data_IF_955938844875
#
_entry.id   IF_955938844875
#
_cell.length_a   1.000
_cell.length_b   1.000
_cell.length_c   1.000
_cell.angle_alpha   90.00
_cell.angle_beta   90.00
_cell.angle_gamma   90.00
#
_symmetry.space_group_name_H-M   'P 1'
#
loop_
_entity.id
_entity.type
_entity.pdbx_description
1 polymer ?
#
# COMPACT_ATOMS: atom_id res chain seq x y z
N UNK A 1 -3.25 -28.26 9.46
CA UNK A 1 -2.86 -26.43 9.41
C UNK A 1 -1.85 -26.43 8.62
N UNK A 2 -2.64 -24.61 7.95
CA UNK A 2 -2.31 -24.34 7.25
C UNK A 2 -1.14 -23.54 8.08
N UNK A 3 -0.15 -23.57 7.13
CA UNK A 3 1.37 -22.85 7.10
C UNK A 3 1.74 -21.17 6.52
N UNK A 4 1.38 -20.27 6.80
CA UNK A 4 1.43 -18.91 6.49
C UNK A 4 2.89 -18.58 6.55
N UNK A 5 3.28 -18.41 5.12
CA UNK A 5 4.42 -17.51 4.98
C UNK A 5 4.44 -16.19 4.96
N UNK A 6 5.03 -15.36 5.53
CA UNK A 6 4.58 -13.79 5.14
C UNK A 6 5.75 -12.96 5.20
N UNK A 7 6.06 -12.53 3.64
CA UNK A 7 7.22 -11.66 3.48
C UNK A 7 6.75 -10.18 3.14
N UNK A 8 7.36 -9.86 3.91
CA UNK A 8 7.15 -8.02 4.14
C UNK A 8 8.37 -7.38 3.27
N UNK A 9 8.00 -6.86 2.55
CA UNK A 9 9.24 -5.89 1.78
C UNK A 9 8.77 -4.12 1.70
N UNK A 10 10.34 -3.68 2.41
CA UNK A 10 10.05 -2.36 3.78
C UNK A 10 11.43 -1.55 2.99
N UNK A 11 11.15 -0.33 3.25
CA UNK A 11 12.68 0.28 3.53
C UNK A 11 13.99 -0.21 4.22
N UNK A 12 14.84 -0.05 3.74
CA UNK A 12 16.18 -0.60 4.30
C UNK A 12 16.42 -0.77 6.06
N UNK A 13 16.03 0.53 6.48
CA UNK A 13 16.10 0.63 7.58
C UNK A 13 14.57 0.31 8.30
N UNK A 14 13.70 0.33 7.72
CA UNK A 14 12.24 -0.71 8.53
C UNK A 14 12.91 -2.20 8.50
N UNK A 15 13.87 -2.87 7.23
CA UNK A 15 14.33 -4.27 7.48
C UNK A 15 15.33 -4.56 8.12
N UNK A 16 15.85 -3.14 8.73
CA UNK A 16 16.82 -3.70 9.99
C UNK A 16 15.66 -3.88 11.18
N UNK A 17 15.45 -2.76 11.18
CA UNK A 17 14.24 -3.12 12.32
C UNK A 17 13.71 -4.24 12.55
N UNK A 18 13.07 -4.89 11.46
CA UNK A 18 12.50 -6.16 11.47
C UNK A 18 13.02 -7.34 11.63
N UNK A 19 14.84 -7.19 12.06
CA UNK A 19 14.97 -8.29 11.82
C UNK A 19 15.11 -9.17 13.10
N UNK A 20 14.84 -8.63 14.22
CA UNK A 20 14.54 -9.51 15.86
C UNK A 20 13.18 -10.03 15.88
N UNK A 21 12.38 -9.74 14.37
CA UNK A 21 10.97 -10.53 14.58
C UNK A 21 11.11 -11.25 13.52
N UNK A 22 12.69 -11.49 12.82
CA UNK A 22 12.34 -12.47 11.78
C UNK A 22 12.33 -14.29 12.15
N UNK A 23 12.01 -15.23 11.48
CA UNK A 23 11.64 -16.15 11.88
C UNK A 23 11.38 -17.73 10.36
N UNK A 24 10.67 -18.11 10.67
CA UNK A 24 10.85 -19.69 9.86
C UNK A 24 9.48 -19.11 8.94
N UNK A 25 8.11 -17.87 9.52
CA UNK A 25 7.20 -17.72 9.05
C UNK A 25 7.02 -16.20 8.18
N UNK A 26 8.33 -15.77 8.78
CA UNK A 26 8.41 -13.96 8.78
C UNK A 26 9.58 -13.93 8.54
N UNK A 27 9.55 -13.06 7.04
CA UNK A 27 10.88 -12.52 7.02
C UNK A 27 10.71 -10.97 6.21
N UNK A 28 12.05 -10.28 5.99
CA UNK A 28 11.99 -8.70 5.67
C UNK A 28 12.50 -8.94 4.62
N UNK A 29 12.33 -7.73 3.45
CA UNK A 29 13.14 -7.56 2.23
C UNK A 29 13.06 -6.32 1.76
N UNK A 30 14.28 -5.68 1.52
CA UNK A 30 14.08 -4.48 0.91
C UNK A 30 13.83 -4.34 -0.67
N UNK A 31 13.38 -5.40 -1.01
CA UNK A 31 12.59 -5.38 -2.86
C UNK A 31 11.38 -6.75 -2.77
N UNK A 32 11.07 -5.86 -3.79
CA UNK A 32 10.02 -7.24 -4.27
C UNK A 32 10.94 -8.51 -4.91
N UNK A 33 11.44 -8.25 -6.08
CA UNK A 33 11.96 -9.32 -6.28
C UNK A 33 13.17 -10.47 -5.47
N UNK A 34 13.80 -9.65 -4.50
CA UNK A 34 14.34 -10.43 -3.48
C UNK A 34 13.31 -11.95 -2.15
N UNK A 35 12.08 -10.91 -2.40
CA UNK A 35 11.11 -11.38 -1.81
C UNK A 35 10.44 -12.64 -2.02
N UNK A 36 10.55 -11.77 -3.45
CA UNK A 36 9.58 -13.41 -4.84
C UNK A 36 10.63 -14.18 -4.58
N UNK A 37 11.90 -13.99 -5.22
CA UNK A 37 13.14 -15.17 -5.13
C UNK A 37 13.00 -16.31 -3.88
N UNK A 38 12.87 -15.65 -2.67
CA UNK A 38 12.94 -16.13 -1.41
C UNK A 38 12.10 -17.33 -1.47
N UNK A 39 10.89 -16.41 -1.80
CA UNK A 39 9.13 -17.23 -1.50
C UNK A 39 8.62 -18.25 -2.89
N UNK A 40 9.28 -17.97 -3.74
CA UNK A 40 8.93 -18.50 -4.77
C UNK A 40 7.48 -17.83 -5.10
N UNK A 41 6.30 -18.98 -5.57
CA UNK A 41 4.99 -18.71 -5.78
C UNK A 41 4.50 -17.97 -4.45
N UNK A 42 3.28 -17.24 -4.75
CA UNK A 42 2.89 -15.94 -4.33
C UNK A 42 1.36 -16.07 -3.93
N UNK A 43 0.83 -16.67 -2.91
CA UNK A 43 -0.89 -16.97 -3.14
C UNK A 43 -1.51 -15.78 -2.93
N UNK A 44 -1.28 -14.67 -1.90
CA UNK A 44 -1.64 -13.62 -1.97
C UNK A 44 -0.54 -12.45 -1.89
N UNK A 45 -0.80 -11.37 -2.41
CA UNK A 45 0.28 -9.90 -2.33
C UNK A 45 -1.07 -8.77 -1.68
N UNK A 46 -0.49 -8.31 -0.15
CA UNK A 46 -0.84 -7.10 0.42
C UNK A 46 -0.61 -6.02 0.16
N UNK A 47 -1.17 -5.17 -0.24
CA UNK A 47 -0.78 -3.37 -0.27
C UNK A 47 -1.60 -2.66 0.43
N UNK A 48 -1.32 -2.04 1.86
CA UNK A 48 -1.79 -1.20 2.40
C UNK A 48 -1.76 -0.14 2.66
N UNK A 49 -2.47 1.15 2.48
CA UNK A 49 -1.64 2.44 2.96
C UNK A 49 -0.13 2.33 2.06
N UNK A 50 0.20 1.89 1.23
CA UNK A 50 1.52 2.05 0.94
C UNK A 50 1.68 3.20 -0.75
N UNK A 51 0.89 2.86 -1.37
CA UNK A 51 0.59 3.39 -3.18
C UNK A 51 1.15 4.95 -2.89
N UNK A 52 0.17 5.78 -1.51
CA UNK A 52 0.36 6.73 -1.74
C UNK A 52 1.54 7.28 -1.43
N UNK A 53 2.32 6.71 -0.93
CA UNK A 53 3.94 7.41 -0.14
C UNK A 53 4.86 6.92 -1.34
N UNK A 54 4.49 5.97 -2.35
CA UNK A 54 5.22 6.29 -2.92
C UNK A 54 5.55 7.22 -3.85
N UNK A 55 6.96 7.58 -4.86
CA UNK A 55 7.21 8.79 -5.46
C UNK A 55 6.68 8.43 -7.03
N UNK A 56 6.59 7.25 -7.45
CA UNK A 56 5.50 6.76 -8.33
C UNK A 56 4.87 5.72 -7.98
N UNK A 57 3.36 5.90 -7.61
CA UNK A 57 2.81 4.93 -7.33
C UNK A 57 1.98 3.94 -8.66
N UNK A 58 1.75 4.62 -9.70
CA UNK A 58 1.34 4.23 -10.83
C UNK A 58 2.68 3.07 -11.39
N UNK A 59 4.02 3.44 -11.18
CA UNK A 59 5.11 2.73 -11.53
C UNK A 59 5.14 1.40 -10.40
N UNK A 60 4.74 2.05 -9.17
CA UNK A 60 4.79 1.00 -8.31
C UNK A 60 4.03 -0.27 -8.21
N UNK A 61 3.04 0.10 -8.99
CA UNK A 61 1.29 -0.50 -8.91
C UNK A 61 2.13 -1.43 -9.92
N UNK A 62 2.47 -1.21 -11.08
CA UNK A 62 2.79 -1.98 -12.03
C UNK A 62 3.88 -3.07 -11.82
N UNK A 63 4.63 -2.65 -11.23
CA UNK A 63 6.20 -4.03 -9.96
C UNK A 63 4.99 -4.54 -9.00
N UNK A 64 4.19 -4.47 -8.64
CA UNK A 64 3.58 -5.32 -7.91
C UNK A 64 2.40 -6.24 -8.64
N UNK A 65 1.75 -5.57 -9.68
CA UNK A 65 1.08 -6.45 -10.84
C UNK A 65 1.91 -7.67 -11.63
N UNK A 66 3.25 -7.05 -11.82
CA UNK A 66 4.15 -7.87 -12.30
C UNK A 66 4.69 -9.40 -11.74
N UNK A 67 4.53 -9.00 -10.15
CA UNK A 67 4.81 -10.59 -9.23
C UNK A 67 4.06 -11.30 -9.81
N UNK A 68 3.20 -11.62 -10.10
CA UNK A 68 1.77 -12.72 -10.36
C UNK A 68 1.13 -12.97 -9.22
N UNK A 69 1.41 -12.83 -8.27
CA UNK A 69 0.59 -13.67 -7.55
C UNK A 69 -1.26 -14.13 -7.52
N UNK A 70 -1.53 -14.87 -6.67
CA UNK A 70 -2.72 -15.43 -6.81
C UNK A 70 -3.67 -14.44 -6.89
N UNK A 71 -3.80 -13.94 -6.08
CA UNK A 71 -4.55 -12.79 -5.04
C UNK A 71 -3.87 -11.65 -5.13
N UNK A 72 -4.37 -10.37 -5.97
CA UNK A 72 -3.81 -9.18 -5.00
C UNK A 72 -4.44 -8.05 -4.12
N UNK A 73 -4.54 -8.39 -3.54
CA UNK A 73 -5.20 -6.90 -2.40
C UNK A 73 -4.92 -5.48 -2.20
N UNK A 74 -5.40 -4.86 -2.54
CA UNK A 74 -5.14 -3.26 -2.56
C UNK A 74 -6.00 -3.08 -2.02
N UNK A 75 -5.66 -2.04 -0.61
CA UNK A 75 -6.56 -1.67 0.78
C UNK A 75 -6.06 -0.40 1.04
N UNK A 76 -6.96 0.62 2.04
CA UNK A 76 -6.45 2.29 2.36
C UNK A 76 -5.75 2.91 1.34
N UNK A 77 -6.32 3.04 0.14
CA UNK A 77 -5.72 3.63 -0.59
C UNK A 77 -6.14 4.92 -0.89
N UNK A 78 -6.30 5.81 -1.25
CA UNK A 78 -7.18 7.22 -1.93
C UNK A 78 -7.08 7.21 -2.99
N UNK A 79 -7.95 7.57 -3.61
CA UNK A 79 -8.20 7.25 -5.23
C UNK A 79 -8.76 8.68 -5.62
N UNK A 80 -8.60 9.25 -6.92
CA UNK A 80 -8.50 10.14 -7.52
C UNK A 80 -9.64 10.05 -8.67
N UNK A 81 -10.92 10.42 -8.86
CA UNK A 81 -11.72 10.61 -10.22
C UNK A 81 -10.97 11.24 -11.20
N UNK A 82 -10.07 11.82 -10.97
CA UNK A 82 -9.51 12.67 -12.27
C UNK A 82 -7.99 11.86 -13.40
N UNK A 83 -7.80 12.34 -14.24
CA UNK A 83 -6.85 11.31 -15.09
C UNK A 83 -5.06 11.39 -14.94
N UNK A 84 -4.65 11.98 -13.70
CA UNK A 84 -3.53 12.51 -13.36
C UNK A 84 -3.27 12.44 -11.69
N UNK A 85 -2.31 11.47 -11.27
CA UNK A 85 -2.06 11.93 -9.83
C UNK A 85 -1.91 12.95 -9.14
N UNK A 86 -3.08 13.56 -8.16
CA UNK A 86 -3.29 14.52 -7.17
C UNK A 86 -2.46 14.43 -6.08
N UNK A 87 -1.02 15.08 -6.13
CA UNK A 87 -0.17 15.50 -5.09
C UNK A 87 -0.39 16.14 -4.38
N UNK A 88 -0.77 15.98 -2.72
CA UNK A 88 -0.71 17.36 -1.73
C UNK A 88 -0.03 16.58 -0.55
N UNK A 89 -0.01 18.01 0.73
CA UNK A 89 0.66 17.71 1.84
C UNK A 89 -0.44 17.36 2.98
N UNK A 90 0.10 16.23 3.49
CA UNK A 90 -0.61 15.91 4.75
C UNK A 90 0.11 15.85 5.85
N UNK A 91 -0.52 16.38 7.19
CA UNK A 91 -0.25 16.62 8.37
C UNK A 91 -1.09 15.98 8.92
N UNK A 92 -0.38 15.46 10.14
CA UNK A 92 -0.65 14.77 11.33
C UNK A 92 0.35 14.68 12.38
N UNK A 93 -0.19 14.69 13.81
CA UNK A 93 0.62 14.66 14.83
C UNK A 93 1.81 13.47 14.30
N UNK A 94 3.40 12.99 14.80
CA UNK A 94 3.78 12.28 15.47
C UNK A 94 3.28 10.64 15.78
N UNK A 95 2.39 10.82 16.90
CA UNK A 95 1.73 10.01 17.71
C UNK A 95 0.43 9.17 17.03
N UNK A 96 -0.08 9.58 15.78
CA UNK A 96 -1.20 9.30 14.91
C UNK A 96 -0.91 8.73 14.00
N UNK A 97 0.83 8.53 13.57
CA UNK A 97 1.47 7.35 12.90
C UNK A 97 1.50 6.11 13.04
N UNK A 98 1.10 5.53 14.26
CA UNK A 98 1.60 4.14 14.77
C UNK A 98 0.92 3.50 15.51
N UNK A 99 0.55 2.63 15.88
CA UNK A 99 -0.27 1.75 16.80
C UNK A 99 0.57 1.97 18.16
N UNK A 100 -0.22 2.62 19.01
CA UNK A 100 0.53 2.65 20.80
C UNK A 100 1.25 4.17 21.01
N UNK A 101 1.29 4.16 22.20
CA UNK A 101 1.89 5.40 22.53
C UNK A 101 3.13 5.86 21.87
N UNK A 102 4.00 7.02 21.89
CA UNK A 102 4.97 7.34 21.23
C UNK A 102 6.50 6.43 21.73
N UNK A 103 7.50 5.92 21.58
CA UNK A 103 8.59 5.68 22.25
C UNK A 103 8.76 6.68 23.09
N UNK A 104 9.80 6.17 24.61
CA UNK A 104 10.44 7.22 25.04
C UNK A 104 11.40 7.74 24.50
N UNK A 105 11.45 8.99 24.61
CA UNK A 105 12.34 10.08 24.08
C UNK A 105 11.96 10.79 23.16
N UNK A 106 11.30 10.46 22.51
CA UNK A 106 10.24 11.58 21.54
C UNK A 106 9.34 11.74 21.75
N UNK A 107 9.53 13.60 20.99
CA UNK A 107 8.60 14.20 21.00
C UNK A 107 7.29 14.47 20.29
N UNK A 108 5.98 14.11 20.73
CA UNK A 108 4.66 14.54 19.75
C UNK A 108 4.64 16.41 19.07
N UNK A 109 5.09 15.99 17.55
CA UNK A 109 5.49 17.42 16.86
C UNK A 109 4.45 16.60 15.77
N UNK A 110 3.97 18.26 14.98
CA UNK A 110 3.24 18.26 13.70
C UNK A 110 4.24 17.60 12.72
N UNK A 111 4.07 16.84 12.30
CA UNK A 111 4.92 16.48 11.01
C UNK A 111 3.99 16.43 9.18
N UNK A 112 4.97 16.78 8.15
CA UNK A 112 4.34 16.96 7.18
C UNK A 112 4.82 15.86 6.04
N UNK A 113 3.93 15.28 5.32
CA UNK A 113 4.79 14.46 4.00
C UNK A 113 3.59 14.17 3.06
N UNK A 114 4.42 14.24 1.69
CA UNK A 114 3.08 13.90 0.81
C UNK A 114 2.78 13.12 1.10
N UNK A 115 1.57 13.22 0.40
CA UNK A 115 0.39 12.02 0.04
C UNK A 115 0.00 12.13 -1.82
N UNK A 116 -0.59 10.88 -2.15
CA UNK A 116 -0.76 11.12 -3.96
C UNK A 116 -2.11 10.43 -3.75
N UNK A 117 -3.37 11.04 -4.25
CA UNK A 117 -4.50 10.11 -5.20
C UNK A 117 -4.15 9.84 -5.85
N UNK A 118 -4.20 8.87 -6.11
CA UNK A 118 -4.02 8.06 -7.68
C UNK A 118 -5.38 8.02 -8.74
N UNK A 119 -5.55 8.21 -9.64
CA UNK A 119 -5.97 8.09 -11.08
C UNK A 119 -7.05 6.77 -10.43
N UNK A 120 -8.54 6.68 -10.17
CA UNK A 120 -9.17 5.21 -10.08
C UNK A 120 -9.21 4.40 -11.12
N UNK A 121 -9.47 5.35 -12.45
CA UNK A 121 -9.19 4.59 -13.73
C UNK A 121 -8.58 3.97 -14.02
N UNK A 122 -7.12 4.24 -14.01
CA UNK A 122 -5.80 4.16 -14.37
C UNK A 122 -5.88 3.03 -13.92
N UNK A 123 -5.97 2.92 -12.41
CA UNK A 123 -5.40 1.76 -11.71
C UNK A 123 -6.07 0.53 -11.47
N UNK A 124 -7.83 0.65 -12.23
CA UNK A 124 -8.56 -0.10 -12.40
C UNK A 124 -8.07 -1.00 -13.81
N UNK A 125 -7.88 -0.32 -14.91
CA UNK A 125 -7.52 -0.44 -16.29
C UNK A 125 -6.21 -1.15 -16.41
N UNK A 126 -5.09 -0.80 -15.33
CA UNK A 126 -3.72 -1.19 -15.21
C UNK A 126 -4.46 -3.36 -14.50
N UNK A 127 -5.03 -3.31 -13.64
CA UNK A 127 -5.39 -4.23 -12.60
C UNK A 127 -5.93 -5.27 -13.68
N UNK A 128 -6.74 -4.77 -14.73
CA UNK A 128 -7.63 -5.20 -15.50
C UNK A 128 -6.74 -6.37 -16.63
N UNK A 129 -5.40 -5.49 -17.06
CA UNK A 129 -5.10 -6.45 -17.98
C UNK A 129 -4.69 -7.26 -17.48
N UNK A 130 -4.24 -8.18 -15.86
CA UNK A 130 -3.54 -9.54 -15.69
C UNK A 130 -4.74 -9.41 -14.65
N UNK A 131 -5.58 -9.19 -13.92
CA UNK A 131 -6.59 -9.35 -12.86
C UNK A 131 -7.62 -9.42 -13.70
N UNK A 132 -8.79 -10.10 -12.60
CA UNK A 132 -10.47 -9.73 -12.17
C UNK A 132 -10.51 -9.26 -11.20
N UNK A 133 -10.88 -8.18 -10.89
CA UNK A 133 -11.14 -7.51 -10.14
C UNK A 133 -12.72 -8.18 -9.55
N UNK A 134 -12.71 -9.06 -8.50
CA UNK A 134 -13.34 -9.90 -7.92
C UNK A 134 -14.45 -9.26 -6.99
N UNK A 135 -13.91 -7.68 -6.08
CA UNK A 135 -14.69 -7.27 -5.52
C UNK A 135 -14.06 -5.47 -5.24
N UNK A 136 -15.09 -4.48 -5.60
CA UNK A 136 -14.43 -3.33 -4.88
C UNK A 136 -15.11 -3.04 -3.51
N UNK A 137 -14.12 -2.32 -2.39
CA UNK A 137 -15.47 -2.12 -1.50
C UNK A 137 -14.36 -0.61 -1.33
N UNK A 138 -15.93 0.42 -0.77
CA UNK A 138 -15.84 1.73 -0.60
C UNK A 138 -15.32 1.52 0.94
N UNK A 139 -13.89 1.66 1.40
CA UNK A 139 -13.73 1.70 2.74
C UNK A 139 -13.98 2.94 3.40
N UNK A 140 -13.21 4.46 3.12
CA UNK A 140 -13.47 5.45 3.70
C UNK A 140 -14.16 6.31 2.54
N UNK A 141 -15.26 7.35 3.13
CA UNK A 141 -15.73 8.55 2.26
C UNK A 141 -14.64 9.41 1.92
N UNK A 142 -14.83 10.36 0.84
CA UNK A 142 -13.90 11.35 0.64
C UNK A 142 -13.53 12.34 2.36
N UNK A 143 -12.02 12.61 1.95
CA UNK A 143 -12.25 13.26 3.44
C UNK A 143 -11.04 14.67 2.63
N UNK A 144 -11.11 14.63 1.12
CA UNK A 144 -10.11 15.86 0.54
C UNK A 144 -11.31 16.52 -0.40
N UNK A 145 -11.97 17.81 -0.21
CA UNK A 145 -12.62 18.64 -0.89
C UNK A 145 -12.24 19.59 -1.72
N UNK A 146 -12.54 19.91 -2.90
CA UNK A 146 -12.44 21.24 -4.03
C UNK A 146 -13.35 21.41 -3.82
N UNK A 147 -13.57 22.97 -3.41
CA UNK A 147 -14.54 23.80 -4.17
C UNK A 147 -16.06 23.18 -3.48
N UNK A 148 -16.15 22.84 -2.55
CA UNK A 148 -16.77 21.64 -1.69
C UNK A 148 -17.13 20.97 -2.09
N UNK A 149 -16.57 20.21 -3.68
CA UNK A 149 -16.76 18.48 -4.36
C UNK A 149 -15.74 17.68 -3.69
N UNK A 150 -16.37 16.72 -2.87
CA UNK A 150 -15.19 15.63 -2.89
C UNK A 150 -14.57 15.20 -4.16
N UNK A 151 -13.28 15.05 -3.54
CA UNK A 151 -12.20 14.50 -5.05
C UNK A 151 -11.51 13.69 -4.65
N UNK A 152 -11.50 12.82 -3.66
CA UNK A 152 -10.95 11.35 -3.20
C UNK A 152 -11.91 10.31 -2.82
N UNK A 153 -11.52 9.01 -2.87
CA UNK A 153 -12.31 8.10 -2.23
C UNK A 153 -11.24 6.87 -1.36
N UNK A 154 -10.90 5.99 -0.48
CA UNK A 154 -10.87 5.09 -0.19
C UNK A 154 -11.14 4.23 -0.81
N UNK A 155 -10.58 2.84 -1.86
CA UNK A 155 -11.40 1.72 -1.93
C UNK A 155 -10.10 0.64 -1.27
N UNK A 156 -10.65 -0.31 -1.28
CA UNK A 156 -9.96 -1.61 -1.63
C UNK A 156 -10.41 -2.58 -2.74
N UNK A 157 -9.42 -3.22 -3.39
CA UNK A 157 -9.50 -3.72 -4.27
C UNK A 157 -9.32 -5.59 -4.00
N UNK A 158 -10.07 -6.34 -4.46
CA UNK A 158 -9.89 -7.67 -4.30
C UNK A 158 -9.45 -8.38 -5.49
N UNK A 159 -8.34 -8.77 -6.04
CA UNK A 159 -8.62 -9.45 -7.15
C UNK A 159 -7.76 -10.09 -7.68
N UNK A 160 -7.48 -11.70 -8.62
CA UNK A 160 -7.88 -12.79 -8.48
C UNK A 160 -6.72 -12.52 -10.34
N UNK A 161 -5.77 -13.38 -10.32
CA UNK A 161 -4.88 -13.63 -11.58
C UNK A 161 -6.43 -13.88 -12.75
N UNK A 162 -5.85 -13.84 -13.81
CA UNK A 162 -6.44 -14.37 -15.05
C UNK A 162 -6.23 -15.69 -15.46
#
# INVERSE_FOLDING_TARGET
ECKIKWHVVETESMCQSGQAMTDESLKFFNSISSAQKDLGNIDLLLTSSALQYCPDPIAYLKELLAVSAKYIYITRTPFFPGHQTLVSVQSSMLSQNGPGPLPQGYIDQEILYPISFVPIEQVEALIQEKYTIRFKVLEEPANLFVENQPVNAYYGFFCELK
#
